data_IF_545682084397
#
_entry.id   IF_545682084397
#
_cell.length_a   1.000
_cell.length_b   1.000
_cell.length_c   1.000
_cell.angle_alpha   90.00
_cell.angle_beta   90.00
_cell.angle_gamma   90.00
#
_symmetry.space_group_name_H-M   'P 1'
#
loop_
_entity.id
_entity.type
_entity.pdbx_description
1 polymer ?
#
# COMPACT_ATOMS: atom_id res chain seq x y z
N UNK A 1 -5.17 -11.23 25.84
CA UNK A 1 -3.88 -9.72 24.73
C UNK A 1 -3.22 -10.46 24.81
N UNK A 2 -1.85 -11.00 25.21
CA UNK A 2 -0.62 -11.59 24.15
C UNK A 2 -0.94 -12.59 24.03
N UNK A 3 -1.68 -13.63 23.68
CA UNK A 3 -2.45 -14.77 22.49
C UNK A 3 -2.25 -14.07 21.20
N UNK A 4 -3.27 -13.19 21.58
CA UNK A 4 -4.12 -12.08 19.86
C UNK A 4 -2.70 -11.33 19.41
N UNK A 5 -1.89 -11.05 20.37
CA UNK A 5 -0.65 -10.15 20.07
C UNK A 5 0.37 -10.93 18.95
N UNK A 6 0.30 -12.40 19.26
CA UNK A 6 1.28 -13.90 19.14
C UNK A 6 0.85 -14.23 17.56
N UNK A 7 -0.59 -14.55 17.79
CA UNK A 7 -1.25 -14.95 16.52
C UNK A 7 -1.07 -13.78 15.39
N UNK A 8 -1.39 -12.63 15.84
CA UNK A 8 -1.55 -11.74 14.92
C UNK A 8 -0.06 -11.78 14.08
N UNK A 9 1.03 -11.53 15.18
CA UNK A 9 2.14 -11.83 14.78
C UNK A 9 2.68 -12.73 13.66
N UNK A 10 2.28 -13.82 14.22
CA UNK A 10 2.66 -15.32 12.90
C UNK A 10 1.76 -14.98 11.75
N UNK A 11 0.82 -14.36 12.31
CA UNK A 11 0.09 -14.02 10.70
C UNK A 11 0.75 -13.16 9.68
N UNK A 12 1.11 -11.76 10.36
CA UNK A 12 2.15 -11.15 9.37
C UNK A 12 3.88 -12.13 8.80
N UNK A 13 4.08 -12.35 10.13
CA UNK A 13 5.56 -13.11 9.30
C UNK A 13 5.27 -14.25 8.45
N UNK A 14 4.29 -14.85 8.55
CA UNK A 14 3.63 -15.68 7.30
C UNK A 14 3.51 -15.24 5.95
N UNK A 15 2.70 -14.22 6.17
CA UNK A 15 2.18 -13.34 4.76
C UNK A 15 3.44 -12.49 4.50
N UNK A 16 4.18 -12.08 5.28
CA UNK A 16 5.51 -11.33 4.75
C UNK A 16 6.82 -12.86 3.79
N UNK A 17 7.01 -13.60 4.50
CA UNK A 17 7.64 -14.75 4.48
C UNK A 17 6.88 -15.22 2.68
N UNK A 18 5.42 -15.46 2.75
CA UNK A 18 4.80 -15.73 1.19
C UNK A 18 5.55 -14.34 0.71
N UNK A 19 5.49 -13.30 0.08
CA UNK A 19 5.63 -11.89 -0.50
C UNK A 19 7.50 -12.03 -0.79
N UNK A 20 7.71 -12.60 0.35
CA UNK A 20 9.61 -12.61 0.07
C UNK A 20 10.18 -13.72 -1.00
N UNK A 21 9.25 -15.10 -0.64
CA UNK A 21 9.57 -16.37 -1.62
C UNK A 21 9.24 -15.70 -2.89
N UNK A 22 7.61 -15.11 -3.62
CA UNK A 22 7.18 -14.57 -4.13
C UNK A 22 8.16 -13.59 -5.29
N UNK A 23 8.70 -12.86 -4.27
CA UNK A 23 9.83 -11.54 -5.21
C UNK A 23 10.95 -12.46 -5.55
N UNK A 24 11.81 -13.45 -4.96
CA UNK A 24 12.55 -14.05 -5.35
C UNK A 24 12.76 -15.25 -6.65
N UNK A 25 10.74 -15.47 -6.83
CA UNK A 25 10.85 -16.20 -8.06
C UNK A 25 10.47 -15.54 -9.23
N UNK A 26 10.42 -14.22 -9.17
CA UNK A 26 10.16 -13.55 -10.34
C UNK A 26 10.90 -12.56 -10.72
N UNK A 27 12.10 -12.78 -11.00
CA UNK A 27 13.02 -12.26 -11.46
C UNK A 27 13.13 -10.71 -11.61
N UNK A 28 12.42 -9.90 -10.94
CA UNK A 28 12.39 -8.40 -10.45
C UNK A 28 13.52 -8.06 -9.57
N UNK A 29 14.25 -6.53 -9.52
CA UNK A 29 14.44 -6.00 -8.99
C UNK A 29 14.39 -5.96 -7.25
N UNK A 30 13.78 -6.75 -6.84
CA UNK A 30 13.06 -7.05 -5.27
C UNK A 30 13.92 -6.57 -4.15
N UNK A 31 15.56 -7.07 -3.85
CA UNK A 31 15.97 -6.63 -2.58
C UNK A 31 15.53 -6.13 -2.10
N UNK A 32 15.03 -4.41 -2.53
CA UNK A 32 15.25 -3.21 -1.78
C UNK A 32 13.51 -3.49 -1.00
N UNK A 33 12.26 -4.38 -1.58
CA UNK A 33 11.43 -5.27 -0.86
C UNK A 33 11.57 -5.84 -0.13
N UNK A 34 12.06 -7.35 -0.36
CA UNK A 34 12.30 -8.13 0.30
C UNK A 34 13.46 -7.75 1.87
N UNK A 35 13.89 -6.57 1.61
CA UNK A 35 14.93 -5.94 3.27
C UNK A 35 13.46 -5.01 4.10
N UNK A 36 12.56 -4.50 3.30
CA UNK A 36 11.07 -4.11 4.24
C UNK A 36 10.32 -5.10 4.74
N UNK A 37 9.96 -6.07 4.29
CA UNK A 37 9.25 -7.28 4.46
C UNK A 37 10.21 -7.71 5.48
N UNK A 38 11.64 -7.97 5.55
CA UNK A 38 12.09 -8.83 6.66
C UNK A 38 12.61 -7.42 8.02
N UNK A 39 12.60 -6.34 7.99
CA UNK A 39 12.12 -5.14 8.59
C UNK A 39 10.57 -5.34 9.94
N UNK A 40 9.92 -5.75 8.58
CA UNK A 40 8.59 -5.96 9.04
C UNK A 40 8.09 -6.89 10.07
N UNK A 41 9.23 -8.13 9.29
CA UNK A 41 9.39 -9.14 10.18
C UNK A 41 9.47 -9.01 11.77
N UNK A 42 11.08 -8.15 11.97
CA UNK A 42 11.81 -7.87 12.97
C UNK A 42 10.80 -6.90 13.83
N UNK A 43 10.09 -6.01 13.15
CA UNK A 43 9.36 -5.12 14.15
C UNK A 43 8.23 -5.82 14.87
N UNK A 44 7.57 -7.08 13.83
CA UNK A 44 6.66 -7.22 14.90
C UNK A 44 7.03 -8.42 15.76
N UNK A 45 8.44 -8.99 15.75
CA UNK A 45 8.75 -9.92 16.93
C UNK A 45 9.12 -9.44 17.79
N UNK A 46 9.68 -8.31 17.41
CA UNK A 46 10.70 -7.49 18.42
C UNK A 46 9.31 -6.82 19.65
N UNK A 47 8.32 -6.46 18.85
CA UNK A 47 6.80 -6.55 19.30
C UNK A 47 6.28 -7.74 20.53
N UNK A 48 6.71 -9.05 19.93
CA UNK A 48 6.19 -10.02 21.24
C UNK A 48 7.62 -10.12 22.18
N UNK A 49 8.03 -9.53 21.70
CA UNK A 49 9.43 -9.93 22.86
C UNK A 49 9.25 -8.82 24.19
N UNK A 50 8.52 -7.87 23.78
CA UNK A 50 8.63 -6.37 24.14
C UNK A 50 7.29 -7.05 25.44
N UNK A 51 6.49 -7.74 25.11
CA UNK A 51 5.57 -8.26 25.96
C UNK A 51 6.00 -8.98 26.99
N UNK A 52 7.24 -9.82 26.84
CA UNK A 52 7.61 -10.47 28.06
C UNK A 52 9.06 -9.83 28.69
N UNK A 53 8.91 -8.56 28.30
CA UNK A 53 10.35 -8.00 29.03
C UNK A 53 9.81 -6.60 30.38
N UNK A 54 10.94 -5.86 30.63
CA UNK A 54 10.27 -5.07 31.97
C UNK A 54 9.61 -3.71 31.43
N UNK A 55 9.11 -4.25 30.33
CA UNK A 55 8.13 -2.86 30.01
C UNK A 55 8.67 -1.31 29.93
N UNK A 56 9.95 -1.59 29.43
CA UNK A 56 10.55 0.01 29.16
C UNK A 56 10.32 0.40 28.12
N UNK A 57 9.48 1.78 28.58
CA UNK A 57 9.35 2.69 27.84
C UNK A 57 9.74 3.60 26.91
N UNK A 58 11.27 3.71 26.97
CA UNK A 58 12.38 3.61 26.07
C UNK A 58 12.54 2.84 25.06
N UNK A 59 12.42 1.28 25.04
CA UNK A 59 12.03 0.35 24.05
C UNK A 59 10.91 0.34 23.16
N UNK A 60 9.87 0.75 24.06
CA UNK A 60 8.70 1.05 23.42
C UNK A 60 9.04 2.21 22.19
N UNK A 61 9.28 3.70 22.80
CA UNK A 61 9.96 4.41 21.79
C UNK A 61 10.30 3.83 20.29
N UNK A 62 11.56 3.19 20.74
CA UNK A 62 12.23 2.93 19.52
C UNK A 62 11.28 1.88 18.47
N UNK A 63 10.51 1.41 19.33
CA UNK A 63 9.67 -0.01 18.53
C UNK A 63 8.43 1.20 17.50
N UNK A 64 8.06 2.14 17.82
CA UNK A 64 6.97 2.98 17.58
C UNK A 64 7.88 3.95 16.71
N UNK A 65 8.55 4.43 16.80
CA UNK A 65 9.95 5.43 15.62
C UNK A 65 10.52 4.68 15.00
N UNK A 66 10.88 3.52 14.96
CA UNK A 66 11.25 2.47 13.97
C UNK A 66 10.12 2.57 12.75
N UNK A 67 9.19 1.79 12.99
CA UNK A 67 7.94 1.40 12.54
C UNK A 67 6.99 2.65 12.02
N UNK A 68 7.65 3.77 12.18
CA UNK A 68 7.04 4.85 11.55
C UNK A 68 7.97 5.45 10.40
N UNK A 69 9.07 4.85 10.67
CA UNK A 69 10.06 5.37 9.91
C UNK A 69 10.26 4.30 8.66
N UNK A 70 9.82 2.67 9.11
CA UNK A 70 9.44 2.22 8.29
C UNK A 70 8.50 2.19 7.18
N UNK A 71 7.40 2.87 6.98
CA UNK A 71 6.03 3.75 6.34
C UNK A 71 6.52 4.14 5.55
N UNK A 72 7.56 5.36 5.68
CA UNK A 72 8.75 6.13 4.90
C UNK A 72 9.82 5.45 3.96
N UNK A 73 10.14 4.35 4.83
CA UNK A 73 10.84 3.18 3.81
C UNK A 73 10.10 2.15 3.16
N UNK A 74 9.13 1.90 3.43
CA UNK A 74 8.18 1.69 2.07
C UNK A 74 7.87 2.70 1.35
N UNK A 75 7.19 4.08 1.01
CA UNK A 75 7.52 5.05 0.03
C UNK A 75 8.65 5.10 -1.07
N UNK A 76 9.98 5.40 -0.11
CA UNK A 76 10.85 4.94 -1.16
C UNK A 76 11.37 4.03 -1.73
N UNK A 77 11.31 2.71 -1.42
CA UNK A 77 10.98 1.13 -1.83
C UNK A 77 10.45 1.50 -2.78
N UNK A 78 8.88 1.59 -2.80
CA UNK A 78 7.57 1.96 -3.85
C UNK A 78 8.33 2.55 -4.69
N UNK A 79 8.23 3.62 -4.93
CA UNK A 79 9.14 4.80 -6.26
C UNK A 79 10.01 4.08 -6.39
N UNK A 80 11.09 3.89 -5.61
CA UNK A 80 12.42 3.19 -6.22
C UNK A 80 12.35 1.81 -7.21
N UNK A 81 11.15 0.87 -6.92
CA UNK A 81 10.81 0.40 -7.86
C UNK A 81 10.24 0.52 -9.27
N UNK A 82 9.71 1.20 -9.14
CA UNK A 82 8.99 1.75 -10.25
C UNK A 82 10.37 2.10 -11.69
N UNK A 83 11.55 3.04 -10.60
CA UNK A 83 12.27 3.20 -11.55
C UNK A 83 13.46 2.45 -11.97
N UNK A 84 13.52 1.34 -10.69
CA UNK A 84 14.89 0.46 -11.25
C UNK A 84 13.93 -1.00 -12.16
N UNK A 85 13.17 -0.77 -12.92
CA UNK A 85 12.41 -1.17 -13.66
C UNK A 85 12.30 -0.71 -14.84
N UNK A 86 12.87 0.46 -15.08
CA UNK A 86 12.66 1.11 -16.34
C UNK A 86 11.28 1.63 -16.86
N UNK A 87 10.30 1.65 -15.64
CA UNK A 87 9.11 1.86 -16.10
C UNK A 87 8.50 3.74 -15.92
N UNK A 88 9.35 4.30 -15.45
CA UNK A 88 9.47 5.63 -14.94
C UNK A 88 10.61 6.29 -13.99
N UNK A 89 11.33 7.69 -15.09
CA UNK A 89 11.38 8.41 -14.72
C UNK A 89 11.36 9.69 -13.39
N UNK A 90 11.87 10.18 -13.03
CA UNK A 90 11.59 11.51 -11.88
C UNK A 90 12.14 12.89 -12.59
N UNK A 91 10.86 13.29 -12.94
CA UNK A 91 10.88 14.86 -13.01
C UNK A 91 11.78 15.97 -11.87
N UNK A 92 11.78 15.19 -11.29
CA UNK A 92 12.40 16.11 -9.95
C UNK A 92 13.36 15.35 -9.28
N UNK A 93 14.54 15.41 -8.51
CA UNK A 93 15.50 14.77 -7.52
C UNK A 93 14.88 14.24 -6.69
N UNK A 94 14.22 12.95 -6.66
CA UNK A 94 13.22 12.57 -5.41
C UNK A 94 13.93 12.44 -3.78
N UNK A 95 15.50 12.11 -4.10
CA UNK A 95 16.71 12.20 -3.05
C UNK A 95 16.61 12.95 -2.58
N UNK A 96 16.75 14.80 -2.99
CA UNK A 96 16.54 15.38 -2.03
C UNK A 96 15.50 15.21 -1.13
N UNK A 97 14.45 14.92 -1.22
CA UNK A 97 12.88 15.26 -0.47
C UNK A 97 13.21 13.57 0.58
N UNK A 98 14.02 12.63 0.26
CA UNK A 98 13.78 11.37 0.97
C UNK A 98 14.72 11.38 1.61
N UNK A 99 16.27 11.85 1.40
CA UNK A 99 17.51 11.65 2.35
C UNK A 99 17.13 12.47 3.33
N UNK A 100 16.53 13.74 3.80
CA UNK A 100 16.52 14.42 4.63
C UNK A 100 16.13 14.18 5.54
N UNK A 101 14.68 13.23 5.27
CA UNK A 101 13.58 12.60 6.36
C UNK A 101 14.25 11.43 6.73
N UNK A 102 14.67 10.90 5.85
CA UNK A 102 15.41 9.83 6.59
C UNK A 102 16.55 10.18 7.52
N UNK A 103 16.85 11.01 7.26
CA UNK A 103 18.04 11.58 8.28
C UNK A 103 17.52 11.93 9.58
N UNK A 104 16.16 12.72 9.33
CA UNK A 104 15.68 13.19 10.72
C UNK A 104 15.01 11.82 11.40
N UNK A 105 14.34 10.87 10.67
CA UNK A 105 14.25 10.01 11.79
C UNK A 105 15.43 8.97 12.08
N UNK A 106 16.51 8.84 11.44
CA UNK A 106 17.73 8.65 12.20
C UNK A 106 17.95 9.10 12.96
N UNK A 107 18.23 10.31 13.41
CA UNK A 107 18.79 11.48 14.28
C UNK A 107 17.82 11.15 15.41
N UNK A 108 16.30 11.27 15.46
CA UNK A 108 15.40 11.24 16.54
C UNK A 108 15.54 9.81 17.19
N UNK A 109 15.83 8.84 16.63
CA UNK A 109 16.31 7.85 17.21
C UNK A 109 17.58 7.57 18.04
N UNK A 110 18.66 8.00 16.99
CA UNK A 110 20.12 8.22 17.86
C UNK A 110 20.13 9.12 19.31
N UNK A 111 19.08 10.34 18.93
CA UNK A 111 18.85 11.15 19.96
C UNK A 111 18.01 10.04 20.98
N UNK A 112 17.33 9.55 21.09
CA UNK A 112 16.69 8.80 21.67
C UNK A 112 17.77 7.59 22.67
N UNK A 113 18.56 7.53 22.30
CA UNK A 113 19.95 6.05 22.61
C UNK A 113 20.37 7.47 23.21
N UNK A 114 21.20 7.52 22.72
CA UNK A 114 22.09 9.16 23.44
C UNK A 114 21.84 9.43 24.49
N UNK A 115 20.99 10.02 24.40
CA UNK A 115 20.81 11.01 25.19
C UNK A 115 19.53 10.34 26.56
N UNK A 116 20.04 9.85 27.57
CA UNK A 116 19.39 9.54 28.49
C UNK A 116 18.17 10.19 29.04
N UNK A 117 18.59 11.73 29.57
CA UNK A 117 17.58 12.38 30.19
C UNK A 117 16.48 12.68 29.36
N UNK A 118 16.75 12.44 27.76
CA UNK A 118 15.01 12.21 26.82
C UNK A 118 14.22 10.84 27.57
N UNK A 119 14.62 10.13 28.14
CA UNK A 119 13.56 8.68 28.67
C UNK A 119 14.03 8.86 30.09
N UNK A 120 14.77 9.90 30.77
CA UNK A 120 14.85 9.79 32.46
C UNK A 120 13.17 10.09 32.66
N UNK A 121 13.08 9.64 34.14
CA UNK A 121 11.84 9.98 34.80
C UNK A 121 11.68 12.08 34.94
N UNK A 122 11.17 12.37 33.85
CA UNK A 122 10.73 13.96 34.38
C UNK A 122 9.83 14.68 34.71
N UNK A 123 9.75 15.68 35.25
CA UNK A 123 8.19 16.32 36.12
C UNK A 123 6.81 15.83 34.77
N UNK A 124 7.21 15.55 33.37
CA UNK A 124 5.91 15.30 32.38
C UNK A 124 5.87 13.60 32.49
N UNK A 125 5.04 13.40 32.34
CA UNK A 125 4.44 12.04 32.41
C UNK A 125 4.68 11.26 31.26
N UNK A 126 4.88 12.50 30.25
CA UNK A 126 4.85 11.64 28.73
C UNK A 126 6.10 12.23 28.07
N UNK A 127 7.26 11.20 27.96
CA UNK A 127 8.59 11.70 27.20
C UNK A 127 8.29 12.53 26.07
N UNK A 128 9.26 13.75 26.05
CA UNK A 128 9.18 14.82 24.70
C UNK A 128 9.64 13.69 23.57
N UNK A 129 10.27 13.17 23.68
CA UNK A 129 11.01 12.33 22.57
C UNK A 129 9.84 11.74 21.58
N UNK A 130 8.60 11.45 22.33
CA UNK A 130 7.44 10.95 21.59
C UNK A 130 6.77 11.90 20.97
N UNK A 131 6.66 13.14 21.22
CA UNK A 131 5.90 14.15 20.03
C UNK A 131 6.88 14.17 19.27
N UNK A 132 8.41 14.52 19.49
CA UNK A 132 9.04 14.97 17.96
C UNK A 132 8.64 13.88 17.23
N UNK A 133 9.02 12.60 17.83
CA UNK A 133 8.44 11.49 16.40
C UNK A 133 7.18 12.04 15.88
N UNK A 134 6.14 11.65 16.67
CA UNK A 134 4.86 11.74 15.76
C UNK A 134 4.97 13.28 15.01
N UNK A 135 5.04 14.41 15.56
CA UNK A 135 5.13 15.75 14.65
C UNK A 135 5.95 15.00 13.51
N UNK A 136 6.96 14.49 13.12
CA UNK A 136 7.59 13.95 11.81
C UNK A 136 6.98 13.21 11.58
N UNK A 137 6.28 12.28 12.07
CA UNK A 137 4.72 11.23 11.34
C UNK A 137 4.21 12.07 10.72
N UNK A 138 3.96 13.09 11.48
CA UNK A 138 2.47 14.60 11.00
C UNK A 138 2.94 14.99 9.61
N UNK A 139 4.42 15.14 9.41
CA UNK A 139 5.25 15.82 8.74
C UNK A 139 5.59 15.02 7.31
N UNK A 140 5.82 13.43 7.88
CA UNK A 140 5.43 12.60 6.51
C UNK A 140 4.32 12.17 5.69
N UNK A 141 3.15 12.32 6.55
CA UNK A 141 2.24 12.27 6.02
C UNK A 141 1.31 13.33 5.01
N UNK A 142 2.17 14.63 5.54
CA UNK A 142 1.52 15.67 4.71
C UNK A 142 2.28 15.60 3.86
N UNK A 143 3.26 15.63 3.60
CA UNK A 143 4.49 14.96 2.30
C UNK A 143 3.99 14.54 1.49
N UNK A 144 3.73 12.68 2.22
CA UNK A 144 3.05 11.95 1.07
C UNK A 144 1.73 12.32 0.27
N UNK A 145 1.01 13.16 1.39
CA UNK A 145 -0.82 13.46 0.11
C UNK A 145 0.09 14.41 -1.02
N UNK A 146 1.03 15.60 -0.49
CA UNK A 146 1.63 16.40 -1.54
C UNK A 146 2.31 15.48 -2.84
N UNK A 147 2.78 14.45 -2.68
CA UNK A 147 3.35 13.72 -3.37
C UNK A 147 2.65 12.80 -4.05
N UNK A 148 1.46 12.42 -3.22
CA UNK A 148 0.64 11.75 -4.31
C UNK A 148 -0.57 12.15 -5.18
N UNK A 149 -0.59 13.73 -5.03
CA UNK A 149 -1.39 14.87 -5.56
C UNK A 149 -0.68 15.04 -6.97
N UNK A 150 0.52 14.53 -6.74
CA UNK A 150 1.76 15.68 -8.01
C UNK A 150 2.18 14.23 -8.08
N UNK A 151 1.34 13.21 -8.23
CA UNK A 151 1.70 12.22 -9.54
C UNK A 151 3.36 11.34 -9.44
N UNK A 152 3.63 11.45 -7.21
CA UNK A 152 4.84 11.50 -6.81
C UNK A 152 6.27 12.02 -8.38
N UNK A 153 5.66 12.70 -9.05
CA UNK A 153 6.84 13.43 -10.03
C UNK A 153 7.51 12.36 -10.68
N UNK A 154 6.69 11.56 -10.91
CA UNK A 154 7.03 10.42 -12.20
C UNK A 154 6.60 11.16 -13.61
N UNK A 155 7.52 10.76 -14.22
CA UNK A 155 6.93 10.52 -16.16
C UNK A 155 7.58 8.97 -16.27
N UNK A 156 6.06 8.66 -17.05
CA UNK A 156 6.26 7.73 -17.46
C UNK A 156 7.14 7.04 -18.59
N UNK A 157 7.53 6.12 -18.81
CA UNK A 157 8.31 5.83 -20.33
C UNK A 157 6.97 5.70 -21.13
N UNK A 158 7.88 6.51 -22.50
CA UNK A 158 6.94 6.58 -23.97
C UNK A 158 5.80 5.04 -23.86
N UNK A 159 6.79 4.09 -24.19
CA UNK A 159 5.92 3.10 -24.82
C UNK A 159 4.54 3.25 -23.99
N UNK A 160 4.42 3.44 -22.68
CA UNK A 160 3.34 2.90 -21.37
C UNK A 160 2.67 3.92 -21.13
N UNK A 161 3.08 5.31 -21.85
CA UNK A 161 2.62 7.14 -21.38
C UNK A 161 1.12 7.03 -21.48
N UNK A 162 0.52 6.87 -22.96
CA UNK A 162 -0.62 7.05 -23.24
C UNK A 162 -1.58 5.94 -23.26
N UNK A 163 -0.96 4.52 -22.89
CA UNK A 163 -1.92 3.14 -22.58
C UNK A 163 -2.88 3.97 -21.36
N UNK A 164 -4.18 3.63 -21.71
CA UNK A 164 -5.62 3.30 -20.49
C UNK A 164 -4.86 2.34 -19.56
N UNK A 165 -5.35 2.00 -18.37
CA UNK A 165 -5.39 0.91 -17.66
C UNK A 165 -6.27 0.05 -17.33
N UNK A 166 -7.27 0.72 -18.13
CA UNK A 166 -8.90 0.22 -18.49
C UNK A 166 -9.02 -0.96 -19.22
N UNK A 167 -8.48 -0.11 -20.26
CA UNK A 167 -9.14 -0.72 -21.55
C UNK A 167 -7.79 -1.96 -21.72
N UNK A 168 -6.65 -1.78 -21.99
CA UNK A 168 -5.10 -2.71 -21.86
C UNK A 168 -5.76 -3.73 -21.06
N UNK A 169 -6.67 -3.76 -19.65
CA UNK A 169 -7.23 -4.99 -19.19
C UNK A 169 -7.63 -6.27 -19.90
N UNK A 170 -8.59 -5.22 -21.02
CA UNK A 170 -9.12 -5.82 -21.85
C UNK A 170 -8.70 -6.49 -23.00
N UNK A 171 -7.83 -5.78 -23.42
CA UNK A 171 -7.31 -6.21 -24.73
C UNK A 171 -5.59 -6.09 -24.64
N UNK A 172 -5.23 -6.96 -24.67
CA UNK A 172 -3.72 -7.19 -24.87
C UNK A 172 -3.09 -6.89 -26.45
N UNK A 173 -2.90 -5.45 -26.10
CA UNK A 173 -2.62 -4.87 -27.70
C UNK A 173 -1.19 -4.33 -27.82
N UNK A 174 -0.48 -4.51 -26.61
CA UNK A 174 1.03 -4.84 -26.81
C UNK A 174 1.89 -6.20 -27.03
N UNK A 175 2.21 -6.07 -28.67
CA UNK A 175 2.79 -7.20 -29.15
C UNK A 175 5.07 -7.14 -28.03
N UNK A 176 5.26 -6.20 -27.33
CA UNK A 176 6.81 -5.85 -26.74
C UNK A 176 6.47 -6.31 -25.35
N UNK A 177 7.21 -7.16 -25.20
CA UNK A 177 7.50 -7.89 -23.68
C UNK A 177 7.95 -6.63 -22.60
N UNK A 178 8.80 -6.03 -23.35
CA UNK A 178 9.14 -5.09 -21.92
C UNK A 178 8.21 -3.80 -21.93
N UNK A 179 7.59 -3.82 -22.81
CA UNK A 179 6.30 -2.80 -22.55
C UNK A 179 5.16 -3.26 -21.62
N UNK A 180 5.12 -4.74 -21.96
CA UNK A 180 3.98 -5.15 -20.82
C UNK A 180 4.80 -5.49 -19.50
N UNK A 181 6.18 -5.44 -19.40
CA UNK A 181 6.58 -5.57 -18.29
C UNK A 181 6.62 -4.07 -17.67
N UNK A 182 6.88 -3.19 -17.98
CA UNK A 182 6.86 -1.61 -17.88
C UNK A 182 5.50 -1.44 -17.24
N UNK A 183 4.65 -1.31 -18.08
CA UNK A 183 2.76 -1.71 -17.78
C UNK A 183 2.69 -2.26 -16.52
N UNK A 184 2.55 -3.23 -16.02
CA UNK A 184 2.99 -3.84 -15.31
C UNK A 184 3.33 -3.20 -14.05
N UNK A 185 4.56 -2.86 -13.90
CA UNK A 185 5.03 -1.78 -12.84
C UNK A 185 4.24 -0.51 -13.06
N UNK A 186 3.84 0.33 -13.59
CA UNK A 186 3.11 1.27 -13.50
C UNK A 186 1.50 0.91 -12.88
N UNK A 187 0.73 -0.80 -13.05
CA UNK A 187 -0.35 -0.88 -12.58
C UNK A 187 -0.20 -1.10 -11.32
N UNK A 188 0.88 -2.09 -10.78
CA UNK A 188 1.61 -2.24 -9.71
C UNK A 188 1.61 -0.79 -8.98
N UNK A 189 2.07 -0.21 -9.08
CA UNK A 189 2.73 0.96 -8.63
C UNK A 189 1.38 2.48 -8.52
N UNK A 190 0.48 2.11 -9.21
CA UNK A 190 -0.59 3.14 -9.13
C UNK A 190 -1.77 2.28 -8.04
N UNK A 191 -1.83 0.91 -8.45
CA UNK A 191 -2.32 -0.05 -6.98
C UNK A 191 -1.42 0.54 -5.47
N UNK A 192 -0.24 0.09 -5.16
CA UNK A 192 0.21 0.36 -4.18
C UNK A 192 0.20 2.26 -3.70
N UNK A 193 0.41 2.74 -4.61
CA UNK A 193 -0.27 4.40 -3.87
C UNK A 193 -0.76 4.68 -3.31
N UNK A 194 -2.21 4.26 -4.26
CA UNK A 194 -3.58 4.16 -3.53
C UNK A 194 -3.68 3.91 -2.14
N UNK A 195 -3.05 2.39 -2.09
CA UNK A 195 -3.14 1.56 -0.55
C UNK A 195 -2.49 2.09 0.05
N UNK A 196 -1.57 2.64 -0.06
CA UNK A 196 -0.59 3.19 1.35
C UNK A 196 -0.92 4.54 1.58
N UNK A 197 -1.69 5.51 0.21
CA UNK A 197 -1.91 6.71 0.72
C UNK A 197 -2.80 6.52 2.06
N UNK A 198 -4.12 5.65 1.25
CA UNK A 198 -5.46 5.00 2.44
C UNK A 198 -5.12 4.31 3.96
N UNK A 199 -4.29 3.71 3.58
CA UNK A 199 -3.35 2.58 5.02
C UNK A 199 -2.77 3.98 5.74
N UNK A 200 -1.71 4.82 5.17
CA UNK A 200 -1.32 5.80 6.14
C UNK A 200 -2.27 6.87 6.99
N UNK A 201 -3.37 7.11 6.02
CA UNK A 201 -4.61 7.66 6.67
C UNK A 201 -5.08 6.94 8.04
N UNK A 202 -5.23 5.90 7.35
CA UNK A 202 -5.76 5.22 8.48
C UNK A 202 -4.72 5.49 10.04
N UNK A 203 -3.03 4.71 9.58
CA UNK A 203 -2.39 4.66 10.92
C UNK A 203 -2.19 6.52 11.01
N UNK A 204 -2.71 7.08 10.46
CA UNK A 204 -2.13 8.53 10.99
C UNK A 204 -3.46 9.15 11.85
N UNK A 205 -4.99 8.46 12.12
CA UNK A 205 -6.18 8.59 12.40
C UNK A 205 -5.95 7.77 13.65
N UNK A 206 -4.88 6.56 13.50
CA UNK A 206 -5.20 5.83 14.72
C UNK A 206 -3.97 6.35 15.61
N UNK A 207 -2.78 6.65 14.77
CA UNK A 207 -1.53 7.95 15.93
C UNK A 207 -2.88 8.88 16.65
N UNK A 208 -4.15 9.68 16.36
CA UNK A 208 -4.33 10.73 16.86
C UNK A 208 -4.92 10.39 17.76
N UNK A 209 -6.13 9.43 17.45
CA UNK A 209 -6.60 8.83 18.29
C UNK A 209 -5.96 7.72 19.81
N UNK A 210 -5.09 7.37 19.11
CA UNK A 210 -3.59 6.89 20.70
C UNK A 210 -3.56 8.20 21.54
N UNK A 211 -2.63 8.91 20.92
CA UNK A 211 -2.34 10.63 21.35
C UNK A 211 -3.10 11.06 22.24
N UNK A 212 -4.69 11.33 21.64
CA UNK A 212 -5.69 11.81 22.10
C UNK A 212 -5.73 10.90 23.67
N UNK A 213 -6.19 9.69 23.64
CA UNK A 213 -6.56 8.67 24.14
C UNK A 213 -5.43 8.87 25.96
N UNK A 214 -4.02 8.45 25.18
CA UNK A 214 -3.05 8.89 25.90
C UNK A 214 -2.40 9.38 26.82
N UNK A 215 -2.66 10.77 26.12
CA UNK A 215 -2.56 12.06 27.08
C UNK A 215 -4.30 12.36 27.93
N UNK A 216 -4.98 12.10 27.55
CA UNK A 216 -6.51 12.20 28.46
C UNK A 216 -6.01 11.05 29.57
N UNK A 217 -5.67 9.83 29.20
CA UNK A 217 -5.65 8.95 30.70
C UNK A 217 -4.81 9.40 31.19
N UNK A 218 -3.54 10.06 30.87
CA UNK A 218 -1.86 10.35 31.80
C UNK A 218 -2.64 11.92 32.81
N UNK A 219 -3.38 12.83 31.87
CA UNK A 219 -3.96 13.66 32.58
C UNK A 219 -4.84 13.83 34.12
N UNK A 220 -5.68 12.45 33.69
CA UNK A 220 -6.81 12.21 33.92
C UNK A 220 -6.32 11.03 35.37
N UNK A 221 -5.27 10.63 35.85
CA UNK A 221 -4.52 9.56 36.19
C UNK A 221 -3.27 9.80 37.05
N UNK A 222 -3.18 11.34 36.91
CA UNK A 222 -1.86 12.07 37.73
C UNK A 222 -0.90 10.79 38.14
N UNK A 223 -0.32 10.29 37.07
CA UNK A 223 0.83 9.38 36.92
C UNK A 223 0.89 7.97 37.62
N UNK A 224 -0.83 7.56 37.77
CA UNK A 224 -0.50 6.19 38.42
C UNK A 224 -0.41 5.25 36.82
N UNK A 225 -0.65 5.81 35.90
CA UNK A 225 -0.19 4.92 34.24
C UNK A 225 1.02 4.50 34.17
N UNK A 226 1.98 5.32 34.58
CA UNK A 226 3.24 5.35 34.17
C UNK A 226 3.94 5.43 36.10
N UNK A 227 5.56 4.40 36.03
CA UNK A 227 5.89 4.48 37.51
C UNK A 227 7.34 4.94 36.64
N UNK A 228 8.36 5.26 37.70
CA UNK A 228 9.62 5.09 37.66
C UNK A 228 9.92 4.04 38.45
N UNK A 229 10.94 3.47 37.52
CA UNK A 229 11.56 2.47 37.59
C UNK A 229 11.99 2.68 39.29
N UNK A 230 12.69 1.66 40.33
CA UNK A 230 12.54 2.17 41.66
C UNK A 230 14.39 2.44 41.70
N UNK A 231 15.03 2.56 40.41
CA UNK A 231 16.25 2.98 39.87
C UNK A 231 16.73 4.57 39.37
N UNK A 232 15.07 4.77 39.49
CA UNK A 232 15.38 6.24 39.39
C UNK A 232 15.59 6.57 37.69
N UNK A 233 16.09 5.73 36.99
CA UNK A 233 16.95 5.95 35.42
C UNK A 233 15.50 5.68 34.46
N UNK A 234 14.43 5.16 34.29
CA UNK A 234 13.40 4.79 33.23
C UNK A 234 12.11 5.09 33.76
N UNK A 235 11.27 5.32 32.48
CA UNK A 235 10.01 5.44 32.97
C UNK A 235 9.44 3.65 32.21
N UNK A 236 8.77 3.37 32.96
CA UNK A 236 7.55 1.78 33.03
C UNK A 236 6.61 1.41 33.23
N UNK A 237 5.30 1.55 32.87
CA UNK A 237 4.27 1.22 33.03
C UNK A 237 3.68 0.94 33.93
N UNK A 238 2.23 1.00 34.88
CA UNK A 238 2.09 0.40 35.93
C UNK A 238 1.43 -0.59 36.04
N UNK A 239 0.87 -2.07 36.60
CA UNK A 239 0.28 -2.78 36.60
C UNK A 239 -1.19 -2.99 36.01
N UNK A 240 -1.72 -2.12 36.46
CA UNK A 240 -3.63 -2.17 36.61
C UNK A 240 -3.79 -1.35 35.35
N UNK A 241 -5.18 -1.85 35.25
CA UNK A 241 -6.24 -1.70 34.37
C UNK A 241 -6.15 -0.47 32.86
N UNK A 242 -5.63 0.64 33.50
CA UNK A 242 -4.97 2.01 32.79
C UNK A 242 -4.23 1.35 31.76
N UNK A 243 -3.24 0.57 31.79
CA UNK A 243 -2.05 -0.12 31.14
C UNK A 243 -2.40 -0.66 29.50
N UNK A 244 -4.06 -1.45 29.85
CA UNK A 244 -4.49 -2.00 28.76
C UNK A 244 -5.01 -1.00 27.67
N UNK A 245 -5.04 -0.02 27.94
CA UNK A 245 -5.25 0.62 26.75
C UNK A 245 -4.33 1.52 26.09
N UNK A 246 -3.46 2.19 26.95
CA UNK A 246 -2.32 2.78 26.52
C UNK A 246 -1.07 2.12 25.73
N UNK A 247 -1.04 0.85 26.49
CA UNK A 247 0.23 -0.21 25.87
C UNK A 247 -0.90 -0.91 24.84
N UNK A 248 -2.46 -1.19 24.42
CA UNK A 248 -2.38 -2.05 23.28
C UNK A 248 -2.59 -0.90 22.18
N UNK A 249 -3.19 0.53 22.31
CA UNK A 249 -2.72 1.69 21.01
C UNK A 249 -1.59 1.72 20.66
N UNK A 250 -0.33 1.86 21.37
CA UNK A 250 0.85 1.68 21.49
C UNK A 250 1.70 0.64 20.25
N UNK A 251 0.86 -0.94 20.89
CA UNK A 251 1.14 -1.85 19.67
C UNK A 251 0.41 -2.22 18.97
N UNK A 252 -0.47 -1.90 18.90
CA UNK A 252 -1.96 -2.03 17.77
C UNK A 252 -1.13 -0.81 16.31
N UNK A 253 -1.29 0.10 16.48
CA UNK A 253 -0.29 1.57 16.28
C UNK A 253 1.33 0.65 15.70
N UNK A 254 2.21 -0.01 16.30
CA UNK A 254 3.37 -0.29 15.49
C UNK A 254 2.91 -1.95 15.25
N UNK A 255 2.37 -2.52 14.93
CA UNK A 255 1.84 -3.83 14.26
C UNK A 255 1.49 -3.19 13.17
N UNK A 256 0.62 -2.07 13.05
CA UNK A 256 -0.36 -1.24 11.94
C UNK A 256 1.05 -1.09 10.97
N UNK A 257 1.87 -0.38 11.30
CA UNK A 257 2.42 0.42 10.93
C UNK A 257 3.68 -0.89 10.24
N UNK A 258 3.76 -1.86 10.88
CA UNK A 258 4.64 -3.49 10.55
C UNK A 258 3.80 -3.90 9.21
N UNK A 259 2.21 -4.04 9.24
CA UNK A 259 1.58 -4.61 8.13
C UNK A 259 1.54 -3.79 6.92
N UNK A 260 2.11 -2.95 7.07
CA UNK A 260 2.18 -1.55 6.12
C UNK A 260 3.08 -2.25 4.54
N UNK A 261 4.00 -2.71 5.00
CA UNK A 261 4.44 -3.71 3.68
C UNK A 261 4.15 -4.19 2.98
N UNK A 262 3.40 -5.06 4.12
CA UNK A 262 2.37 -6.62 3.02
C UNK A 262 1.26 -6.09 2.68
N UNK A 263 0.64 -5.16 3.28
CA UNK A 263 -0.65 -4.45 2.30
C UNK A 263 -0.42 -3.76 0.87
N UNK A 264 0.91 -3.25 1.16
CA UNK A 264 1.36 -2.50 -0.04
C UNK A 264 2.31 -3.36 -1.02
N UNK A 265 2.83 -4.59 -0.65
CA UNK A 265 4.25 -4.80 -1.37
C UNK A 265 3.04 -6.62 -1.79
N UNK A 266 2.84 -6.80 -0.86
CA UNK A 266 1.93 -8.38 -1.00
C UNK A 266 0.81 -8.26 -1.94
N UNK A 267 -0.24 -7.56 -0.85
CA UNK A 267 -1.46 -7.58 -1.41
C UNK A 267 -1.69 -7.11 -2.86
N UNK A 268 -0.74 -6.23 -3.07
CA UNK A 268 -0.99 -5.47 -4.11
C UNK A 268 -0.25 -6.14 -5.70
N UNK A 269 0.76 -7.07 -5.62
CA UNK A 269 1.41 -7.76 -6.37
C UNK A 269 -0.02 -9.27 -6.53
N UNK A 270 -0.95 -9.97 -5.22
CA UNK A 270 -1.57 -10.66 -5.36
C UNK A 270 -2.91 -10.13 -6.72
N UNK A 271 -3.32 -8.80 -6.00
CA UNK A 271 -4.42 -8.37 -7.04
C UNK A 271 -4.28 -8.27 -8.50
N UNK A 272 -2.81 -7.56 -8.82
CA UNK A 272 -2.20 -7.96 -10.64
C UNK A 272 -2.37 -8.89 -10.55
N UNK A 273 -2.14 -9.94 -10.17
CA UNK A 273 -1.86 -11.68 -10.88
C UNK A 273 -3.53 -12.03 -11.56
N UNK A 274 -3.91 -11.87 -10.31
CA UNK A 274 -5.67 -12.07 -10.18
C UNK A 274 -6.02 -10.98 -11.31
N UNK A 275 -5.87 -10.21 -11.53
CA UNK A 275 -5.91 -9.17 -12.90
C UNK A 275 -5.87 -9.69 -14.34
N UNK A 276 -4.41 -10.09 -14.29
CA UNK A 276 -4.16 -10.90 -15.69
C UNK A 276 -4.55 -12.49 -15.60
N UNK A 277 -5.25 -12.84 -14.30
CA UNK A 277 -5.55 -14.09 -14.93
C UNK A 277 -6.98 -13.92 -15.66
N UNK A 278 -7.12 -13.46 -15.09
CA UNK A 278 -8.77 -13.15 -15.68
C UNK A 278 -8.84 -12.37 -16.76
N UNK A 279 -8.25 -11.71 -17.71
CA UNK A 279 -7.60 -10.98 -18.84
C UNK A 279 -7.63 -12.07 -19.79
N UNK A 280 -6.27 -13.02 -18.94
CA UNK A 280 -6.34 -14.23 -20.14
C UNK A 280 -7.62 -15.33 -20.02
N UNK A 281 -8.38 -15.34 -19.24
CA UNK A 281 -9.38 -16.29 -19.11
C UNK A 281 -10.62 -16.00 -20.25
N UNK A 282 -11.11 -14.16 -20.79
CA UNK A 282 -11.69 -13.46 -20.94
C UNK A 282 -10.65 -13.48 -22.39
N UNK A 283 -9.73 -13.32 -23.10
CA UNK A 283 -9.21 -13.52 -24.19
C UNK A 283 -9.17 -14.77 -24.95
N UNK A 284 -9.12 -15.90 -24.10
CA UNK A 284 -9.41 -17.11 -24.33
C UNK A 284 -10.99 -17.47 -25.23
N UNK A 285 -11.65 -17.32 -23.95
CA UNK A 285 -13.10 -17.07 -24.11
C UNK A 285 -13.79 -16.14 -25.39
N UNK A 286 -13.04 -15.22 -25.98
CA UNK A 286 -13.37 -14.25 -27.28
C UNK A 286 -13.24 -15.20 -28.42
N UNK A 287 -11.34 -15.77 -28.18
CA UNK A 287 -10.86 -16.14 -29.05
C UNK A 287 -12.28 -17.87 -29.70
N UNK A 288 -12.04 -18.44 -28.65
CA UNK A 288 -12.79 -19.68 -28.76
C UNK A 288 -14.08 -19.10 -29.38
N UNK A 289 -14.84 -18.24 -29.24
CA UNK A 289 -16.08 -17.45 -29.88
C UNK A 289 -15.79 -17.02 -31.02
N UNK A 290 -14.85 -16.64 -31.30
CA UNK A 290 -14.50 -16.36 -32.71
C UNK A 290 -14.26 -17.50 -33.73
N UNK A 291 -13.70 -18.22 -32.95
CA UNK A 291 -13.49 -20.03 -33.73
C UNK A 291 -14.48 -20.50 -34.19
N UNK A 292 -15.26 -20.63 -32.73
CA UNK A 292 -17.12 -20.95 -33.28
C UNK A 292 -18.11 -20.47 -34.13
N UNK A 293 -17.97 -18.77 -34.06
CA UNK A 293 -18.65 -18.24 -35.18
C UNK A 293 -17.64 -18.38 -36.35
N UNK A 294 -16.73 -18.73 -36.12
CA UNK A 294 -15.69 -18.58 -37.66
C UNK A 294 -16.70 -19.94 -38.69
N UNK A 295 -16.36 -21.16 -38.02
CA UNK A 295 -16.59 -22.41 -37.83
C UNK A 295 -17.87 -22.88 -38.28
N UNK A 296 -19.21 -21.85 -37.67
CA UNK A 296 -20.34 -21.87 -38.07
C UNK A 296 -20.98 -21.73 -39.68
N UNK A 297 -20.15 -20.62 -39.91
CA UNK A 297 -20.19 -19.41 -40.96
C UNK A 297 -19.64 -20.44 -42.25
N UNK A 298 -18.35 -21.63 -42.15
CA UNK A 298 -17.96 -22.34 -43.02
C UNK A 298 -18.94 -23.04 -43.30
N UNK A 299 -19.71 -24.11 -42.05
CA UNK A 299 -20.58 -25.05 -42.32
C UNK A 299 -21.86 -24.58 -43.38
N UNK A 300 -22.66 -23.45 -43.04
CA UNK A 300 -23.37 -22.66 -43.90
C UNK A 300 -22.96 -23.11 -45.55
N UNK A 301 -22.23 -21.97 -45.65
CA UNK A 301 -21.88 -22.35 -46.81
C UNK A 301 -21.27 -23.49 -48.07
N UNK A 302 -20.91 -24.62 -47.04
CA UNK A 302 -21.03 -26.03 -47.44
C UNK A 302 -22.41 -26.47 -47.87
N UNK A 303 -23.66 -26.00 -47.60
CA UNK A 303 -24.88 -26.81 -47.77
C UNK A 303 -25.99 -25.83 -48.90
N UNK A 304 -25.12 -25.22 -49.62
CA UNK A 304 -25.54 -24.44 -50.34
C UNK A 304 -25.38 -24.21 -52.01
N UNK A 305 -24.92 -25.26 -52.43
CA UNK A 305 -24.44 -25.55 -53.86
C UNK A 305 -24.78 -26.52 -54.64
N UNK A 306 -26.42 -26.38 -55.07
CA UNK A 306 -26.80 -27.37 -56.07
C UNK A 306 -28.43 -26.94 -55.99
N UNK A 307 -28.29 -26.52 -57.79
CA UNK A 307 -29.33 -26.08 -58.45
C UNK A 307 -30.46 -24.44 -58.71
N UNK A 308 -30.51 -24.34 -59.62
CA UNK A 308 -31.90 -23.25 -60.06
C UNK A 308 -30.72 -21.84 -60.24
N UNK A 309 -30.56 -21.39 -61.44
CA UNK A 309 -31.13 -21.47 -62.92
C UNK A 309 -32.47 -20.36 -62.77
N UNK A 310 -32.68 -19.88 -63.20
CA UNK A 310 -33.60 -18.73 -63.57
C UNK A 310 -34.72 -17.74 -62.75
N UNK A 311 -34.67 -16.53 -62.52
CA UNK A 311 -35.06 -15.50 -63.30
C UNK A 311 -35.63 -14.25 -62.79
N UNK A 312 -35.57 -13.17 -63.84
CA UNK A 312 -35.90 -12.34 -64.35
C UNK A 312 -37.16 -11.56 -63.10
N UNK A 313 -36.81 -10.12 -63.10
CA UNK A 313 -37.64 -9.17 -62.32
C UNK A 313 -38.59 -8.62 -61.58
N UNK A 314 -38.11 -7.40 -61.22
CA UNK A 314 -39.32 -6.75 -60.74
C UNK A 314 -39.87 -6.09 -59.25
N UNK A 315 -39.85 -4.74 -58.94
CA UNK A 315 -40.57 -3.83 -57.82
C UNK A 315 -40.01 -3.84 -56.49
N UNK A 316 -39.59 -2.47 -56.53
CA UNK A 316 -40.90 -1.39 -56.02
C UNK A 316 -41.05 -1.63 -54.56
N UNK A 317 -40.71 -0.75 -53.47
CA UNK A 317 -41.41 0.03 -52.63
C UNK A 317 -41.45 -0.36 -50.98
N UNK A 318 -41.02 1.21 -49.93
CA UNK A 318 -41.76 1.07 -48.93
C UNK A 318 -41.64 0.38 -47.48
N UNK A 319 -40.94 1.43 -46.82
CA UNK A 319 -41.70 1.59 -45.61
C UNK A 319 -40.59 1.92 -44.02
N UNK A 320 -39.84 2.77 -44.01
CA UNK A 320 -40.25 3.74 -42.63
C UNK A 320 -40.85 3.54 -41.52
N UNK A 321 -40.02 3.69 -40.69
CA UNK A 321 -40.46 4.04 -39.15
C UNK A 321 -38.75 3.12 -38.54
N UNK A 322 -38.65 3.32 -37.19
CA UNK A 322 -38.35 4.04 -36.06
C UNK A 322 -37.92 4.76 -35.94
N UNK A 323 -38.15 5.81 -35.30
CA UNK A 323 -37.52 7.14 -34.46
C UNK A 323 -37.49 6.73 -32.72
N UNK A 324 -36.85 7.02 -32.27
CA UNK A 324 -36.69 7.27 -30.26
C UNK A 324 -35.55 6.61 -29.91
N UNK A 325 -34.71 6.96 -29.24
CA UNK A 325 -34.53 8.42 -28.00
C UNK A 325 -33.44 8.42 -27.22
N UNK A 326 -32.83 9.45 -27.58
CA UNK A 326 -32.19 10.34 -26.12
C UNK A 326 -31.97 10.43 -25.13
N UNK A 327 -31.22 10.33 -24.31
CA UNK A 327 -30.74 10.98 -22.92
C UNK A 327 -28.76 10.56 -23.22
N UNK A 328 -28.46 11.59 -23.05
CA UNK A 328 -28.57 12.85 -22.63
C UNK A 328 -28.63 12.84 -20.92
N UNK A 329 -27.75 13.19 -20.52
CA UNK A 329 -27.64 13.64 -18.64
C UNK A 329 -25.94 13.75 -18.57
N UNK A 330 -25.57 15.17 -18.74
CA UNK A 330 -24.23 15.61 -18.03
C UNK A 330 -24.35 15.94 -16.47
N UNK A 331 -23.40 15.54 -15.88
CA UNK A 331 -23.29 15.57 -14.31
C UNK A 331 -22.50 16.76 -14.28
N UNK A 332 -22.50 17.84 -14.21
CA UNK A 332 -21.29 18.72 -13.46
C UNK A 332 -22.29 19.38 -12.23
N UNK A 333 -21.71 19.53 -11.13
CA UNK A 333 -21.49 20.20 -9.62
C UNK A 333 -20.73 20.46 -9.51
N UNK A 334 -20.29 21.88 -9.60
CA UNK A 334 -19.49 22.51 -8.54
C UNK A 334 -19.93 23.20 -7.56
N UNK A 335 -18.81 23.24 -6.43
CA UNK A 335 -18.96 24.40 -5.11
C UNK A 335 -19.53 23.47 -3.69
N UNK A 336 -18.93 23.25 -2.82
CA UNK A 336 -18.58 24.04 -1.54
C UNK A 336 -16.79 23.88 -1.15
#
# INVERSE_FOLDING_TARGET
>A
MNVFVIVKALVITYFCGQGIMWFFNRKYNSFPVIFTLLISIGIVLSEVAYRFTDRNLRYRFFQNAFSQWQVWICMTVMLGFARKNDAAHHKFPMRAIFIPIHVLYATVLVLGIANEDLGTCTEYTYPRIFAYQYCLFFVTYALCLFLYKKDFFLEWHESIKNVDLKDELQHSMLDDEDAKRRLRVRMLLNRQGSRFVKFHTFLLVLTVLALTVIVWQMNKYDGEAVTCAASGNHWRFRSCGIRFIVNFLHVFTTMQCGAMARVVFVKSVKQVEQLQSYSRITTMAINENDEAANSGFNRVRSTGSRNSLDTEEGLLSLNSATQNEAADDSFQATNR
#
